data_IF_782966007301
#
_entry.id   IF_782966007301
#
_cell.length_a   1.000
_cell.length_b   1.000
_cell.length_c   1.000
_cell.angle_alpha   90.00
_cell.angle_beta   90.00
_cell.angle_gamma   90.00
#
_symmetry.space_group_name_H-M   'P 1'
#
loop_
_entity.id
_entity.type
_entity.pdbx_description
1 polymer ?
#
# COMPACT_ATOMS: atom_id res chain seq x y z
N UNK A 1 5.98 -5.00 -13.72
CA UNK A 1 5.66 -3.74 -15.19
C UNK A 1 6.14 -2.82 -14.47
N UNK A 2 7.58 -1.93 -14.92
CA UNK A 2 7.92 -0.95 -14.68
C UNK A 2 6.71 0.70 -15.21
N UNK A 3 6.00 1.05 -14.24
CA UNK A 3 4.80 2.09 -14.20
C UNK A 3 5.49 3.09 -15.28
N UNK A 4 5.12 3.20 -16.29
CA UNK A 4 5.41 4.70 -17.35
C UNK A 4 4.77 5.67 -16.99
N UNK A 5 5.36 6.90 -15.86
CA UNK A 5 4.81 7.94 -15.51
C UNK A 5 5.30 8.68 -16.68
N UNK A 6 4.17 10.37 -16.61
CA UNK A 6 4.76 11.19 -17.17
C UNK A 6 5.91 12.11 -16.59
N UNK A 7 6.35 12.53 -17.69
CA UNK A 7 7.93 13.44 -17.30
C UNK A 7 8.10 14.21 -16.13
N UNK A 8 6.29 15.04 -16.19
CA UNK A 8 5.88 15.95 -15.38
C UNK A 8 4.95 15.89 -14.00
N UNK A 9 5.22 14.16 -13.56
CA UNK A 9 4.97 13.44 -12.57
C UNK A 9 5.23 14.38 -11.49
N UNK A 10 4.84 14.69 -10.50
CA UNK A 10 5.42 15.04 -9.25
C UNK A 10 6.16 13.93 -7.86
N UNK A 11 7.27 14.47 -7.40
CA UNK A 11 7.98 13.16 -6.63
C UNK A 11 7.14 12.03 -6.03
N UNK A 12 6.16 12.74 -4.95
CA UNK A 12 5.34 11.58 -4.35
C UNK A 12 4.17 11.32 -4.93
N UNK A 13 4.47 11.09 -6.12
CA UNK A 13 3.54 9.43 -6.94
C UNK A 13 4.66 8.66 -7.68
N UNK A 14 6.45 9.41 -7.90
CA UNK A 14 7.09 8.47 -8.20
C UNK A 14 7.81 7.33 -7.42
N UNK A 15 7.43 8.22 -5.84
CA UNK A 15 8.17 7.25 -4.79
C UNK A 15 7.31 6.82 -4.22
N UNK A 16 6.17 6.56 -4.45
CA UNK A 16 5.09 5.84 -3.86
C UNK A 16 5.24 4.60 -3.99
N UNK A 17 5.17 3.96 -2.83
CA UNK A 17 5.07 2.42 -3.04
C UNK A 17 4.83 1.80 -3.55
N UNK A 18 4.95 0.30 -4.36
CA UNK A 18 4.06 -0.73 -5.14
C UNK A 18 3.53 -1.85 -4.25
N UNK A 19 4.33 -1.98 -3.31
CA UNK A 19 4.22 -3.47 -2.12
C UNK A 19 4.40 -3.06 -1.24
N UNK A 20 4.00 -3.95 -0.15
CA UNK A 20 3.89 -3.60 1.25
C UNK A 20 5.31 -3.50 1.92
N UNK A 21 6.13 -4.68 1.02
CA UNK A 21 7.75 -4.81 1.50
C UNK A 21 8.27 -3.05 1.06
N UNK A 22 7.82 -2.38 0.51
CA UNK A 22 8.56 -1.27 0.02
C UNK A 22 7.71 -0.49 1.14
N UNK A 23 6.58 -0.43 1.77
CA UNK A 23 5.44 0.67 2.75
C UNK A 23 6.50 0.87 3.74
N UNK A 24 7.25 2.23 4.17
CA UNK A 24 8.37 2.32 5.28
C UNK A 24 7.16 2.37 6.34
N UNK A 25 7.28 2.00 7.45
CA UNK A 25 7.20 2.28 8.59
C UNK A 25 5.66 1.57 8.75
N UNK A 26 5.07 2.00 10.33
CA UNK A 26 3.21 1.01 10.39
C UNK A 26 3.93 -0.79 10.48
N UNK A 27 5.05 -1.42 11.07
CA UNK A 27 5.31 -2.43 11.03
C UNK A 27 4.66 -3.43 11.48
N UNK A 28 4.25 -3.11 12.52
CA UNK A 28 3.09 -3.43 13.90
C UNK A 28 2.31 -4.04 12.92
N UNK A 29 1.52 -2.91 11.49
CA UNK A 29 0.37 -3.34 10.61
C UNK A 29 1.23 -3.87 9.75
N UNK A 30 2.01 -3.97 8.48
CA UNK A 30 3.04 -4.54 7.45
C UNK A 30 3.38 -5.76 7.72
N UNK A 31 4.35 -6.06 8.90
CA UNK A 31 5.10 -6.73 8.97
C UNK A 31 4.85 -8.33 8.58
N UNK A 32 5.70 -9.72 8.60
CA UNK A 32 4.98 -10.78 7.53
C UNK A 32 4.28 -11.09 9.23
N UNK A 33 2.82 -11.82 9.17
CA UNK A 33 2.13 -12.77 10.21
C UNK A 33 1.28 -10.94 11.00
N UNK A 34 1.26 -10.48 10.30
CA UNK A 34 0.29 -8.79 11.19
C UNK A 34 -0.76 -9.15 10.24
N UNK A 35 -2.27 -8.06 10.55
CA UNK A 35 -3.11 -8.16 9.92
C UNK A 35 -3.27 -7.37 8.40
N UNK A 36 -2.39 -6.78 7.77
CA UNK A 36 -2.44 -6.11 6.69
C UNK A 36 -2.00 -7.48 6.06
N UNK A 37 -0.81 -7.53 6.22
CA UNK A 37 -0.01 -9.28 5.40
C UNK A 37 -0.76 -10.41 5.55
N UNK A 38 -1.86 -10.29 6.85
CA UNK A 38 -2.39 -12.13 6.81
C UNK A 38 -3.71 -11.57 5.79
N UNK A 39 -4.25 -10.41 5.59
CA UNK A 39 -5.46 -10.22 4.40
C UNK A 39 -4.99 -10.43 3.32
N UNK A 40 -3.82 -9.53 2.71
CA UNK A 40 -3.04 -10.37 1.44
C UNK A 40 -2.92 -11.39 1.28
N UNK A 41 -2.28 -12.29 1.91
CA UNK A 41 -2.48 -13.83 2.13
C UNK A 41 -3.60 -14.41 1.41
N UNK A 42 -4.52 -14.03 2.46
CA UNK A 42 -6.20 -14.55 2.55
C UNK A 42 -6.79 -14.36 0.97
N UNK A 43 -6.23 -13.04 0.29
CA UNK A 43 -6.70 -12.85 -0.31
C UNK A 43 -8.62 -12.25 -0.49
N UNK A 44 -8.67 -11.37 0.84
CA UNK A 44 -10.11 -11.01 1.23
C UNK A 44 -9.93 -9.95 2.02
N UNK A 45 -10.21 -9.11 1.10
CA UNK A 45 -10.13 -7.38 1.80
C UNK A 45 -11.18 -7.56 2.34
N UNK A 46 -12.02 -7.16 3.90
CA UNK A 46 -13.27 -6.91 4.19
C UNK A 46 -13.23 -5.12 4.07
N UNK A 47 -14.40 -4.03 4.07
CA UNK A 47 -14.38 -2.53 4.23
C UNK A 47 -13.23 -2.38 5.23
N UNK A 48 -12.37 -1.39 4.95
CA UNK A 48 -11.52 -1.01 6.14
C UNK A 48 -10.95 0.60 5.59
N UNK A 49 -11.38 1.45 6.84
CA UNK A 49 -11.04 2.67 7.27
C UNK A 49 -9.98 3.10 7.24
N UNK A 50 -9.12 3.57 6.74
CA UNK A 50 -7.88 3.94 7.15
C UNK A 50 -7.94 5.27 7.50
N UNK A 51 -6.87 5.63 8.80
CA UNK A 51 -7.56 6.66 9.83
C UNK A 51 -5.54 7.26 9.48
N UNK A 52 -5.59 8.47 9.70
CA UNK A 52 -4.19 8.81 10.37
C UNK A 52 -4.09 10.32 9.64
N UNK A 53 -2.83 11.17 10.06
CA UNK A 53 -2.37 12.39 9.58
C UNK A 53 -1.99 12.61 8.74
N UNK A 54 -1.95 13.99 7.48
CA UNK A 54 -1.34 13.72 6.34
C UNK A 54 -0.35 13.30 5.88
N UNK A 55 0.13 12.51 4.67
CA UNK A 55 1.71 12.33 4.37
C UNK A 55 1.53 10.33 5.35
N UNK A 56 0.68 10.06 5.90
CA UNK A 56 1.05 8.51 6.91
C UNK A 56 0.91 7.53 5.73
N UNK A 57 0.92 7.72 4.34
CA UNK A 57 0.79 6.78 3.53
C UNK A 57 -0.59 6.24 2.99
N UNK A 58 -1.86 6.60 3.76
CA UNK A 58 -3.22 6.03 3.45
C UNK A 58 -3.53 5.73 2.42
N UNK A 59 -3.46 6.37 1.13
CA UNK A 59 -3.95 6.01 -0.59
C UNK A 59 -2.97 5.58 -0.55
N UNK A 60 -1.81 5.10 -0.61
CA UNK A 60 -0.68 4.70 -1.17
C UNK A 60 -1.11 3.00 -0.28
N UNK A 61 -1.32 2.63 0.53
CA UNK A 61 -1.80 1.41 1.67
C UNK A 61 -3.15 0.72 0.73
N UNK A 62 -3.98 1.83 0.84
CA UNK A 62 -5.05 1.17 -0.43
C UNK A 62 -4.82 0.70 -1.48
N UNK A 63 -4.25 1.18 -2.10
CA UNK A 63 -3.73 0.87 -3.69
C UNK A 63 -2.76 -0.42 -3.74
N UNK A 64 -2.04 -0.58 -2.61
CA UNK A 64 -1.15 -1.60 -2.57
C UNK A 64 -2.05 -2.76 -1.96
N UNK A 65 -2.97 -2.84 -1.25
CA UNK A 65 -4.32 -3.94 -0.80
C UNK A 65 -5.16 -4.54 -1.55
N UNK A 66 -5.54 -3.07 -2.55
CA UNK A 66 -6.33 -3.58 -3.56
C UNK A 66 -5.48 -4.19 -4.92
N UNK A 67 -4.90 -3.93 -5.17
CA UNK A 67 -3.52 -4.56 -6.15
C UNK A 67 -3.42 -6.09 -5.67
N UNK A 68 -3.00 -6.17 -4.71
CA UNK A 68 -3.11 -7.99 -3.93
C UNK A 68 -3.85 -8.58 -4.35
N UNK A 69 -4.98 -8.21 -3.80
CA UNK A 69 -5.98 -9.15 -3.88
C UNK A 69 -6.58 -9.00 -5.18
N UNK A 70 -6.61 -8.55 -6.17
CA UNK A 70 -7.20 -8.63 -7.42
C UNK A 70 -6.14 -9.54 -8.44
N UNK A 71 -4.76 -9.60 -7.90
CA UNK A 71 -3.75 -10.51 -9.07
C UNK A 71 -4.13 -11.84 -8.66
#
# INVERSE_FOLDING_TARGET
>A
MIRQLPFNTPLAERVRPESLEEFFGQEHLVAPGRLLHQLMLSRKLPSLLLWGPPGSGKTSLANILARSVEA
#
